data_IF_005415483248
#
_entry.id   IF_005415483248
#
_cell.length_a   1.000
_cell.length_b   1.000
_cell.length_c   1.000
_cell.angle_alpha   90.00
_cell.angle_beta   90.00
_cell.angle_gamma   90.00
#
_symmetry.space_group_name_H-M   'P 1'
#
loop_
_entity.id
_entity.type
_entity.pdbx_description
1 polymer ?
#
# COMPACT_ATOMS: atom_id res chain seq x y z
N UNK A 1 -24.35 7.01 8.80
CA UNK A 1 -24.00 5.61 8.70
C UNK A 1 -22.99 5.62 8.33
N UNK A 2 -22.23 5.62 9.38
CA UNK A 2 -20.16 4.96 9.04
C UNK A 2 -20.09 4.22 7.96
N UNK A 3 -19.12 4.39 6.85
CA UNK A 3 -18.92 3.39 5.67
C UNK A 3 -18.26 2.26 6.66
N UNK A 4 -18.34 1.13 6.48
CA UNK A 4 -17.67 -0.02 6.18
C UNK A 4 -15.88 0.04 6.54
N UNK A 5 -15.66 -0.44 7.41
CA UNK A 5 -14.36 -1.11 7.21
C UNK A 5 -13.76 -2.42 6.63
N UNK A 6 -12.55 -2.05 5.68
CA UNK A 6 -12.31 -3.10 4.57
C UNK A 6 -11.08 -3.46 5.50
N UNK A 7 -10.75 -4.94 5.67
CA UNK A 7 -9.89 -5.62 6.26
C UNK A 7 -9.23 -7.06 5.27
N UNK A 8 -7.89 -7.05 5.27
CA UNK A 8 -7.48 -8.73 4.82
C UNK A 8 -6.66 -9.27 6.00
N UNK A 9 -7.10 -10.59 5.78
CA UNK A 9 -6.64 -11.69 6.20
C UNK A 9 -4.92 -12.26 5.95
N UNK A 10 -4.80 -12.18 6.90
CA UNK A 10 -3.22 -11.82 7.02
C UNK A 10 -2.53 -13.23 7.44
N UNK A 11 -1.77 -13.90 6.04
CA UNK A 11 -1.51 -15.54 6.34
C UNK A 11 -0.75 -15.61 7.43
N UNK A 12 -1.25 -16.89 8.43
CA UNK A 12 -0.27 -17.08 9.10
C UNK A 12 0.66 -18.77 9.26
N UNK A 13 1.84 -18.48 9.35
CA UNK A 13 2.43 -19.65 9.02
C UNK A 13 2.29 -20.54 10.17
N UNK A 14 1.96 -20.55 10.87
CA UNK A 14 1.57 -21.16 12.77
C UNK A 14 -0.24 -21.36 12.29
N UNK A 15 -0.64 -22.64 12.57
CA UNK A 15 -2.51 -22.74 12.66
C UNK A 15 -3.13 -22.05 14.15
N UNK A 16 -1.81 -22.45 14.72
CA UNK A 16 -2.41 -22.08 16.57
C UNK A 16 -2.18 -20.66 16.63
N UNK A 17 -1.67 -19.72 15.74
CA UNK A 17 -1.17 -18.02 15.78
C UNK A 17 -2.93 -17.67 15.56
N UNK A 18 -3.44 -16.54 16.34
CA UNK A 18 -4.66 -15.59 15.86
C UNK A 18 -4.68 -15.38 14.66
N UNK A 19 -5.54 -15.58 14.38
CA UNK A 19 -5.85 -14.77 12.89
C UNK A 19 -5.88 -13.17 12.80
N UNK A 20 -4.66 -12.66 12.01
CA UNK A 20 -4.04 -11.17 12.46
C UNK A 20 -5.01 -10.64 11.00
N UNK A 21 -5.19 -9.20 10.91
CA UNK A 21 -6.10 -8.86 9.93
C UNK A 21 -5.32 -7.36 9.66
N UNK A 22 -5.08 -6.98 8.54
CA UNK A 22 -4.42 -5.66 7.90
C UNK A 22 -5.66 -4.85 7.47
N UNK A 23 -5.62 -3.52 7.97
CA UNK A 23 -7.03 -2.71 7.86
C UNK A 23 -6.56 -2.17 6.31
N UNK A 24 -6.88 -2.14 5.15
CA UNK A 24 -6.73 -1.86 3.98
C UNK A 24 -7.70 -0.33 3.42
N UNK A 25 -8.90 -0.10 3.79
CA UNK A 25 -10.03 0.97 4.15
C UNK A 25 -10.58 1.43 5.36
N UNK A 26 -10.51 2.43 5.72
CA UNK A 26 -11.20 2.96 6.56
C UNK A 26 -10.27 3.23 8.54
N UNK A 27 -8.49 2.98 8.04
CA UNK A 27 -7.67 2.89 8.67
C UNK A 27 -7.68 4.31 9.83
N UNK A 28 -7.81 6.07 9.06
CA UNK A 28 -8.07 6.90 9.74
C UNK A 28 -9.63 6.60 10.41
N UNK A 29 -10.49 6.33 10.04
CA UNK A 29 -11.68 6.44 10.73
C UNK A 29 -11.92 5.49 12.18
N UNK A 30 -10.95 4.11 12.22
CA UNK A 30 -10.80 3.78 13.43
C UNK A 30 -9.57 3.91 14.24
N UNK A 31 -8.44 4.57 13.40
CA UNK A 31 -7.59 5.48 14.50
C UNK A 31 -8.38 6.25 15.15
N UNK A 32 -9.58 7.34 14.82
CA UNK A 32 -10.09 8.32 15.38
C UNK A 32 -11.12 7.94 16.28
N UNK A 33 -11.95 6.50 16.02
CA UNK A 33 -12.65 5.94 17.30
C UNK A 33 -12.06 5.79 18.09
N UNK A 34 -10.88 5.07 18.09
CA UNK A 34 -9.68 4.27 19.01
C UNK A 34 -9.45 5.82 19.67
N UNK A 35 -8.57 6.73 19.09
CA UNK A 35 -7.80 7.53 19.74
C UNK A 35 -8.95 8.75 20.88
N UNK A 36 -10.45 8.49 20.24
CA UNK A 36 -11.28 9.07 20.91
C UNK A 36 -11.60 8.58 22.33
N UNK A 37 -12.10 7.41 22.30
CA UNK A 37 -11.88 6.41 23.70
C UNK A 37 -11.29 6.60 24.43
N UNK A 38 -9.82 6.57 23.69
CA UNK A 38 -8.49 6.17 24.52
C UNK A 38 -8.08 7.43 25.12
N UNK A 39 -8.72 8.71 24.52
CA UNK A 39 -8.76 10.26 25.34
C UNK A 39 -7.86 11.16 24.64
N UNK A 40 -7.22 10.54 23.68
CA UNK A 40 -6.14 10.99 22.70
C UNK A 40 -6.62 12.64 21.62
N UNK A 41 -7.99 11.93 21.44
CA UNK A 41 -8.65 13.11 20.52
C UNK A 41 -10.48 13.43 21.26
N UNK A 42 -9.89 15.23 21.03
CA UNK A 42 -10.76 15.65 21.07
C UNK A 42 -11.88 15.85 20.24
N UNK A 43 -13.31 15.97 19.84
CA UNK A 43 -14.15 16.42 19.08
C UNK A 43 -14.28 17.77 18.90
N UNK A 44 -14.48 18.01 17.71
CA UNK A 44 -13.94 19.42 17.41
C UNK A 44 -15.57 20.06 16.72
N UNK A 45 -16.02 21.08 17.91
CA UNK A 45 -17.06 21.64 18.18
C UNK A 45 -17.88 22.14 16.71
N UNK A 46 -16.98 22.87 16.10
CA UNK A 46 -17.37 22.99 14.54
C UNK A 46 -17.66 22.32 13.59
N UNK A 47 -17.04 21.02 14.07
CA UNK A 47 -17.41 19.97 13.00
C UNK A 47 -18.62 19.17 13.26
N UNK A 48 -19.39 19.27 14.44
CA UNK A 48 -20.49 18.42 14.69
C UNK A 48 -21.91 19.01 14.19
N UNK A 49 -22.22 18.53 13.58
CA UNK A 49 -23.56 18.81 12.96
C UNK A 49 -24.79 18.51 14.47
N UNK A 50 -24.88 17.13 14.93
CA UNK A 50 -25.84 16.94 15.77
C UNK A 50 -24.57 16.77 17.51
N UNK A 51 -25.18 16.93 18.99
CA UNK A 51 -24.86 16.67 20.09
C UNK A 51 -23.55 17.48 20.26
N UNK A 52 -23.49 18.83 19.91
CA UNK A 52 -21.66 19.74 19.50
C UNK A 52 -21.89 20.53 21.21
N UNK A 53 -23.02 20.22 21.85
CA UNK A 53 -23.52 20.51 23.56
C UNK A 53 -22.30 19.37 24.23
N UNK A 54 -22.97 17.99 23.66
CA UNK A 54 -22.57 17.08 24.26
C UNK A 54 -20.88 16.80 24.12
N UNK A 55 -20.72 16.59 22.72
CA UNK A 55 -19.17 15.94 22.23
C UNK A 55 -18.08 17.04 22.56
N UNK A 56 -18.51 18.12 22.04
CA UNK A 56 -17.95 19.11 21.71
C UNK A 56 -16.36 19.89 22.69
N UNK A 57 -15.37 19.61 21.88
CA UNK A 57 -14.08 20.16 22.83
C UNK A 57 -14.06 19.28 23.90
N UNK A 58 -14.67 18.23 23.88
CA UNK A 58 -14.60 16.81 24.85
C UNK A 58 -14.07 16.04 25.02
N UNK A 59 -13.07 15.64 25.99
CA UNK A 59 -12.63 13.94 25.84
C UNK A 59 -13.58 12.50 26.32
N UNK A 60 -13.44 11.41 25.71
CA UNK A 60 -14.51 10.92 26.17
C UNK A 60 -14.73 10.51 27.76
N UNK A 61 -13.64 10.96 28.46
CA UNK A 61 -14.11 10.85 30.08
C UNK A 61 -14.65 12.07 30.54
N UNK A 62 -14.82 12.99 29.51
CA UNK A 62 -15.64 14.64 30.05
C UNK A 62 -16.88 13.87 29.53
N UNK A 63 -17.44 13.22 28.25
CA UNK A 63 -18.59 13.14 27.82
C UNK A 63 -18.73 11.92 28.73
N UNK A 64 -18.55 11.02 29.12
CA UNK A 64 -18.58 9.98 29.72
C UNK A 64 -19.57 10.14 31.46
N UNK A 65 -19.21 11.12 31.71
CA UNK A 65 -19.30 11.65 32.84
C UNK A 65 -20.52 12.88 32.75
N UNK A 66 -20.91 13.64 32.02
CA UNK A 66 -22.07 14.21 31.36
C UNK A 66 -22.96 13.67 31.08
N UNK A 67 -22.90 13.03 30.36
CA UNK A 67 -23.70 11.45 29.61
C UNK A 67 -23.43 10.32 29.13
N UNK A 68 -23.33 9.88 30.32
CA UNK A 68 -23.30 8.05 30.62
C UNK A 68 -24.13 7.61 29.53
N UNK A 69 -25.49 7.78 29.48
CA UNK A 69 -26.27 7.14 28.40
C UNK A 69 -25.84 7.51 26.99
N UNK A 70 -25.62 8.31 26.38
CA UNK A 70 -24.84 8.74 24.99
C UNK A 70 -23.24 8.08 25.00
N UNK A 71 -22.83 8.10 26.24
CA UNK A 71 -21.67 7.01 25.95
C UNK A 71 -21.52 5.51 25.77
N UNK A 72 -22.82 5.43 26.32
CA UNK A 72 -22.85 3.77 26.45
C UNK A 72 -23.68 3.09 24.85
N UNK A 73 -24.60 4.21 24.80
CA UNK A 73 -25.02 4.20 22.88
C UNK A 73 -23.84 4.44 21.48
N UNK A 74 -22.83 4.88 22.00
CA UNK A 74 -21.64 5.32 21.25
C UNK A 74 -20.84 3.69 21.10
N UNK A 75 -20.77 2.88 22.58
CA UNK A 75 -19.91 2.13 22.75
C UNK A 75 -20.37 0.89 22.31
N UNK A 76 -22.18 0.89 22.20
CA UNK A 76 -23.08 -0.52 21.56
C UNK A 76 -23.01 -0.29 20.22
N UNK A 77 -22.44 0.66 19.72
CA UNK A 77 -22.55 0.75 18.46
C UNK A 77 -21.85 -0.06 17.15
N UNK A 78 -22.15 -1.15 16.50
CA UNK A 78 -21.81 -1.63 15.22
C UNK A 78 -20.90 -0.82 14.15
N UNK A 79 -19.74 -1.57 14.01
CA UNK A 79 -18.88 -1.14 12.75
C UNK A 79 -19.12 -2.21 11.84
N UNK A 80 -19.07 -2.08 10.65
CA UNK A 80 -19.55 -3.10 9.66
C UNK A 80 -17.79 -3.23 9.15
N UNK A 81 -17.47 -4.86 9.38
CA UNK A 81 -16.27 -4.75 8.71
C UNK A 81 -16.39 -6.26 7.70
N UNK A 82 -15.45 -5.83 6.49
CA UNK A 82 -15.42 -6.31 5.60
C UNK A 82 -14.35 -7.03 5.52
N UNK A 83 -14.31 -8.54 5.22
CA UNK A 83 -13.07 -9.32 5.43
C UNK A 83 -12.68 -10.04 4.54
N UNK A 84 -11.77 -9.30 3.71
CA UNK A 84 -10.91 -10.16 2.50
C UNK A 84 -9.74 -11.59 2.85
N UNK A 85 -10.65 -12.76 2.61
CA UNK A 85 -9.82 -13.34 3.09
C UNK A 85 -8.52 -14.17 2.58
N UNK A 86 -7.52 -14.69 2.72
CA UNK A 86 -6.75 -15.50 2.62
C UNK A 86 -6.49 -16.09 1.32
N UNK A 87 -7.97 -16.70 1.05
CA UNK A 87 -8.26 -17.80 -0.03
C UNK A 87 -8.65 -16.93 -1.21
N UNK A 88 -8.90 -15.66 -0.96
CA UNK A 88 -9.78 -14.98 -2.06
C UNK A 88 -8.38 -14.49 -3.20
N UNK A 89 -8.81 -14.54 -4.60
CA UNK A 89 -7.96 -14.61 -5.71
C UNK A 89 -7.02 -12.82 -5.53
N UNK A 90 -5.74 -13.00 -5.57
CA UNK A 90 -4.70 -11.82 -5.89
C UNK A 90 -5.44 -10.86 -6.45
N UNK A 91 -6.18 -11.17 -7.74
CA UNK A 91 -6.87 -10.16 -8.45
C UNK A 91 -8.16 -9.53 -8.01
N UNK A 92 -8.80 -10.03 -7.58
CA UNK A 92 -9.86 -9.39 -6.65
C UNK A 92 -9.75 -8.69 -5.50
N UNK A 93 -8.61 -9.05 -4.95
CA UNK A 93 -7.61 -8.54 -3.75
C UNK A 93 -7.69 -6.76 -4.09
N UNK A 94 -6.59 -7.57 -5.80
CA UNK A 94 -6.14 -5.76 -5.86
C UNK A 94 -7.78 -4.77 -6.70
N UNK A 95 -8.80 -5.74 -7.07
CA UNK A 95 -9.78 -4.80 -7.80
C UNK A 95 -10.63 -4.38 -6.57
N UNK A 96 -10.78 -4.93 -5.24
CA UNK A 96 -11.23 -4.30 -4.31
C UNK A 96 -10.86 -3.05 -4.00
N UNK A 97 -8.97 -3.70 -3.40
CA UNK A 97 -8.56 -2.50 -3.10
C UNK A 97 -8.75 -1.01 -4.27
N UNK A 98 -8.30 -1.43 -5.70
CA UNK A 98 -8.44 0.02 -6.25
C UNK A 98 -10.08 0.44 -6.05
N UNK A 99 -10.82 0.03 -6.37
CA UNK A 99 -12.47 0.23 -6.16
C UNK A 99 -13.00 1.26 -4.71
N UNK A 100 -12.45 0.56 -3.02
CA UNK A 100 -12.64 1.17 -2.15
C UNK A 100 -11.83 2.58 -1.78
N UNK A 101 -10.22 2.26 -2.86
CA UNK A 101 -9.60 3.41 -2.55
C UNK A 101 -10.23 5.10 -4.07
N UNK A 102 -11.62 5.00 -3.86
CA UNK A 102 -12.28 6.26 -4.67
C UNK A 102 -12.84 7.11 -3.83
N UNK A 103 -11.84 7.30 -2.50
CA UNK A 103 -12.69 8.30 -1.58
C UNK A 103 -11.39 9.27 -2.00
N UNK A 104 -11.50 10.36 -0.94
CA UNK A 104 -10.72 11.95 -1.09
C UNK A 104 -9.38 11.43 -1.11
N UNK A 105 -8.56 10.49 -1.32
CA UNK A 105 -7.61 10.40 -1.91
C UNK A 105 -6.87 9.01 -2.16
N UNK A 106 -6.73 8.64 -2.97
CA UNK A 106 -6.71 7.53 -3.91
C UNK A 106 -4.91 7.12 -3.35
N UNK A 107 -5.51 5.99 -3.64
CA UNK A 107 -4.07 4.66 -3.54
C UNK A 107 -3.50 4.72 -4.37
N UNK A 108 -1.87 5.17 -4.80
CA UNK A 108 -1.48 5.12 -6.10
C UNK A 108 -1.23 3.47 -6.76
N UNK A 109 -1.09 3.12 -7.80
CA UNK A 109 -1.37 1.78 -8.16
C UNK A 109 0.00 1.01 -7.63
N UNK A 110 1.00 1.62 -7.58
CA UNK A 110 2.77 0.96 -6.87
C UNK A 110 2.35 1.02 -5.41
N UNK A 111 1.75 1.35 -4.51
CA UNK A 111 1.08 1.56 -3.29
C UNK A 111 0.38 0.22 -2.98
N UNK A 112 -0.56 -0.15 -4.01
CA UNK A 112 -1.83 -0.84 -3.55
C UNK A 112 -0.89 -2.47 -4.56
N UNK A 113 0.22 -2.10 -5.12
CA UNK A 113 1.13 -3.50 -4.85
C UNK A 113 2.11 -4.00 -4.17
N UNK A 114 2.84 -2.64 -3.50
CA UNK A 114 3.51 -2.82 -2.17
C UNK A 114 2.32 -4.01 -1.32
N UNK A 115 1.33 -3.26 -0.91
CA UNK A 115 0.56 -4.03 0.16
C UNK A 115 0.25 -5.44 -0.03
N UNK A 116 -0.18 -5.78 -1.49
CA UNK A 116 -0.95 -7.07 -1.75
C UNK A 116 0.06 -8.21 -2.38
N UNK A 117 1.25 -7.58 -3.15
CA UNK A 117 1.86 -8.49 -3.17
C UNK A 117 3.64 -8.92 -2.44
N UNK A 118 3.09 -9.23 -0.97
CA UNK A 118 4.22 -9.19 -0.15
C UNK A 118 5.49 -10.44 -0.45
N UNK A 119 5.86 -10.36 -0.58
CA UNK A 119 7.31 -11.36 -0.38
C UNK A 119 8.93 -10.98 0.21
N UNK A 120 9.86 -11.81 0.47
CA UNK A 120 11.08 -11.33 0.68
C UNK A 120 11.71 -9.99 -0.61
N UNK A 121 11.62 -10.47 -2.01
CA UNK A 121 12.02 -10.21 -2.98
C UNK A 121 11.21 -8.30 -2.85
N UNK A 122 9.76 -7.95 -2.75
CA UNK A 122 9.03 -7.05 -2.35
C UNK A 122 9.73 -6.31 -1.18
N UNK A 123 9.75 -6.63 0.21
CA UNK A 123 10.78 -6.32 0.93
C UNK A 123 12.13 -5.62 0.79
N UNK A 124 12.98 -6.61 -0.10
CA UNK A 124 14.22 -6.01 -0.27
C UNK A 124 14.18 -4.92 -1.24
N UNK A 125 12.76 -4.47 -2.41
CA UNK A 125 12.73 -3.32 -3.18
C UNK A 125 12.35 -2.49 -2.19
N UNK A 126 11.90 -2.48 -1.25
CA UNK A 126 11.22 -1.50 -0.01
C UNK A 126 12.63 -1.11 0.46
N UNK A 127 13.46 -1.81 1.14
CA UNK A 127 14.13 -1.82 1.80
C UNK A 127 15.29 -0.61 0.78
N UNK A 128 15.69 -1.29 -0.53
CA UNK A 128 16.48 -0.56 -0.97
C UNK A 128 15.77 0.57 -1.55
N UNK A 129 14.90 0.90 -2.00
CA UNK A 129 14.12 2.44 -2.26
C UNK A 129 14.18 3.28 -0.89
N UNK A 130 14.58 2.92 0.12
CA UNK A 130 13.77 3.50 1.40
C UNK A 130 15.48 4.14 1.91
N UNK A 131 16.20 2.95 1.81
CA UNK A 131 17.71 2.99 1.97
C UNK A 131 18.40 4.46 0.92
N UNK A 132 18.08 4.40 -0.43
CA UNK A 132 18.10 4.94 -1.48
C UNK A 132 17.72 6.67 -1.32
N UNK A 133 16.26 6.63 -0.63
CA UNK A 133 15.60 8.01 -0.23
C UNK A 133 16.81 8.76 0.39
N UNK A 134 17.03 7.81 1.65
CA UNK A 134 17.75 8.46 3.00
C UNK A 134 19.13 9.03 2.49
N UNK A 135 20.32 7.81 2.36
CA UNK A 135 21.64 7.96 2.33
C UNK A 135 22.00 8.64 0.76
N UNK A 136 20.68 8.43 -0.60
CA UNK A 136 21.89 9.05 -1.23
C UNK A 136 20.52 9.87 -1.92
N UNK A 137 20.02 10.90 -1.56
CA UNK A 137 19.02 11.73 -1.36
C UNK A 137 19.19 12.84 -2.76
N UNK A 138 20.03 13.35 -3.00
CA UNK A 138 20.29 14.33 -3.91
C UNK A 138 20.07 13.13 -5.45
N UNK A 139 21.53 12.01 -5.50
CA UNK A 139 21.34 11.18 -6.66
C UNK A 139 19.74 10.84 -6.62
N UNK A 140 18.98 10.44 -6.18
CA UNK A 140 17.45 9.75 -5.81
C UNK A 140 16.58 10.94 -6.29
N UNK A 141 16.41 12.14 -5.82
CA UNK A 141 16.05 13.11 -6.32
C UNK A 141 16.78 13.59 -7.62
N UNK A 142 17.40 13.47 -8.24
CA UNK A 142 17.98 14.10 -9.88
C UNK A 142 17.22 12.62 -10.79
N UNK A 143 17.39 11.60 -10.43
CA UNK A 143 16.11 10.65 -10.58
C UNK A 143 14.67 10.41 -10.87
N UNK A 144 14.47 10.91 -9.42
CA UNK A 144 13.16 10.82 -9.47
C UNK A 144 12.61 11.79 -9.16
N UNK A 145 11.31 12.74 -9.77
CA UNK A 145 10.92 14.06 -9.31
C UNK A 145 9.62 13.67 -7.87
N UNK A 146 9.89 14.85 -7.01
CA UNK A 146 9.31 14.78 -6.04
C UNK A 146 7.63 14.43 -6.00
N UNK A 147 7.51 14.33 -7.33
CA UNK A 147 5.98 13.84 -7.50
C UNK A 147 6.46 12.61 -7.47
N UNK A 148 7.08 12.04 -8.32
CA UNK A 148 6.95 10.70 -8.63
C UNK A 148 7.02 9.77 -7.10
N UNK A 149 7.85 10.28 -6.19
CA UNK A 149 8.17 9.17 -5.11
C UNK A 149 6.93 9.88 -4.05
N UNK A 150 6.08 10.65 -4.49
CA UNK A 150 4.69 11.04 -3.83
C UNK A 150 3.50 10.22 -4.64
N UNK A 151 3.95 9.67 -5.70
CA UNK A 151 2.83 8.74 -6.15
C UNK A 151 3.33 7.34 -6.57
N UNK A 152 4.77 7.18 -5.75
CA UNK A 152 5.46 5.64 -5.57
C UNK A 152 5.23 5.14 -7.11
N UNK A 153 5.76 5.98 -8.19
CA UNK A 153 6.20 5.76 -9.19
C UNK A 153 7.66 5.20 -9.21
N UNK A 154 8.77 5.43 -8.74
CA UNK A 154 9.87 5.12 -8.06
C UNK A 154 10.02 3.02 -7.97
N UNK A 155 8.83 3.38 -7.12
CA UNK A 155 8.59 1.81 -7.09
C UNK A 155 8.46 0.91 -7.98
N UNK A 156 7.19 1.88 -9.03
CA UNK A 156 6.80 1.18 -10.07
C UNK A 156 8.02 0.97 -11.53
N UNK A 157 8.88 1.69 -10.94
CA UNK A 157 10.15 1.95 -11.99
C UNK A 157 11.18 0.33 -11.69
N UNK A 158 11.26 -0.03 -10.59
CA UNK A 158 12.23 -0.97 -10.04
C UNK A 158 11.14 -2.36 -10.13
N UNK A 159 10.10 -2.63 -9.68
CA UNK A 159 8.99 -3.76 -10.08
C UNK A 159 8.92 -4.19 -12.04
N UNK A 160 8.98 -2.82 -12.30
CA UNK A 160 8.73 -3.07 -14.00
C UNK A 160 10.07 -3.28 -13.85
N UNK A 161 11.53 -3.18 -13.79
CA UNK A 161 12.63 -4.05 -14.19
C UNK A 161 12.50 -5.19 -13.70
N UNK A 162 12.44 -5.34 -12.55
CA UNK A 162 12.33 -7.21 -12.39
C UNK A 162 11.13 -7.32 -13.21
N UNK A 163 10.20 -7.27 -13.38
CA UNK A 163 9.10 -7.62 -14.30
C UNK A 163 9.92 -8.38 -16.26
N UNK A 164 10.30 -7.21 -16.88
CA UNK A 164 10.95 -7.19 -17.40
C UNK A 164 12.40 -8.18 -17.39
N UNK A 165 12.98 -8.32 -16.28
CA UNK A 165 13.95 -9.01 -16.16
C UNK A 165 13.87 -10.07 -16.02
N UNK A 166 12.66 -11.02 -15.04
CA UNK A 166 12.36 -12.47 -15.57
C UNK A 166 11.35 -13.09 -16.11
N UNK A 167 10.98 -11.87 -17.19
CA UNK A 167 10.39 -12.18 -18.62
C UNK A 167 10.75 -12.25 -19.61
N UNK A 168 12.18 -11.76 -19.68
CA UNK A 168 13.34 -11.57 -21.54
C UNK A 168 13.38 -12.97 -21.22
N UNK A 169 13.42 -13.03 -22.69
CA UNK A 169 13.89 -14.15 -23.21
C UNK A 169 14.80 -13.59 -24.48
N UNK A 170 16.21 -14.03 -24.24
CA UNK A 170 16.88 -12.79 -25.17
C UNK A 170 17.50 -13.79 -26.22
N UNK A 171 17.10 -15.20 -26.08
CA UNK A 171 17.19 -16.01 -27.66
C UNK A 171 16.24 -16.05 -28.59
N UNK A 172 15.22 -15.15 -28.07
CA UNK A 172 13.94 -14.71 -28.75
C UNK A 172 14.02 -13.71 -29.11
N UNK A 173 14.55 -12.58 -28.47
CA UNK A 173 14.39 -11.07 -28.60
C UNK A 173 13.07 -10.89 -28.29
N UNK A 174 12.06 -10.97 -27.14
CA UNK A 174 11.00 -11.16 -26.51
C UNK A 174 10.99 -11.16 -25.09
N UNK A 175 9.85 -10.47 -24.87
CA UNK A 175 9.49 -10.16 -23.44
C UNK A 175 8.49 -10.80 -23.02
N UNK A 176 8.17 -12.67 -22.82
CA UNK A 176 6.60 -12.84 -22.30
C UNK A 176 5.85 -12.28 -21.53
N UNK A 177 4.78 -12.07 -21.94
CA UNK A 177 3.52 -11.38 -21.54
C UNK A 177 3.44 -10.17 -21.48
N UNK A 178 4.29 -9.51 -22.38
CA UNK A 178 4.40 -8.08 -22.85
C UNK A 178 2.81 -7.99 -23.90
N UNK A 179 2.16 -6.99 -23.81
CA UNK A 179 1.33 -6.24 -24.70
C UNK A 179 0.97 -5.02 -25.00
N UNK A 180 1.65 -4.03 -24.70
CA UNK A 180 2.23 -2.74 -24.82
C UNK A 180 1.68 -2.00 -23.29
N UNK A 181 1.10 -2.74 -22.64
CA UNK A 181 0.80 -2.61 -21.12
C UNK A 181 0.88 -3.49 -20.45
N UNK A 182 2.33 -2.77 -20.09
CA UNK A 182 3.14 -3.84 -18.67
C UNK A 182 2.57 -4.09 -17.34
N UNK A 183 1.41 -3.30 -17.10
CA UNK A 183 0.57 -3.37 -15.76
C UNK A 183 -0.05 -4.58 -15.50
N UNK A 184 -0.52 -5.88 -16.39
CA UNK A 184 -0.59 -7.18 -15.79
C UNK A 184 0.17 -7.76 -16.06
N UNK A 185 1.62 -7.61 -16.54
CA UNK A 185 2.87 -8.23 -16.51
C UNK A 185 3.47 -8.27 -15.56
N UNK A 186 3.67 -6.55 -15.02
CA UNK A 186 3.94 -6.80 -13.62
C UNK A 186 3.48 -7.04 -12.55
N UNK A 187 1.90 -7.58 -12.57
CA UNK A 187 1.27 -7.86 -11.38
C UNK A 187 1.31 -9.43 -11.27
N UNK A 188 1.44 -10.08 -12.62
CA UNK A 188 1.77 -11.60 -13.00
C UNK A 188 2.84 -11.94 -11.63
N UNK A 189 3.80 -10.97 -12.55
CA UNK A 189 5.47 -11.54 -11.98
C UNK A 189 5.53 -11.29 -10.30
N UNK A 190 4.79 -10.43 -9.95
CA UNK A 190 4.84 -9.93 -8.09
C UNK A 190 3.78 -10.98 -7.82
N UNK A 191 2.64 -11.39 -8.31
CA UNK A 191 2.28 -12.73 -8.17
C UNK A 191 2.99 -13.89 -7.85
N UNK A 192 3.57 -14.35 -9.26
CA UNK A 192 4.33 -15.93 -9.58
C UNK A 192 5.30 -15.20 -8.30
N UNK A 193 6.21 -14.47 -8.00
CA UNK A 193 7.38 -14.52 -6.63
C UNK A 193 6.50 -14.52 -5.17
N UNK A 194 5.47 -13.80 -5.28
CA UNK A 194 5.02 -14.09 -3.90
C UNK A 194 4.49 -15.66 -3.93
N UNK A 195 4.38 -16.49 -4.67
CA UNK A 195 3.76 -17.90 -4.89
C UNK A 195 4.97 -18.64 -5.28
N UNK A 196 6.34 -18.10 -5.05
CA UNK A 196 7.26 -18.95 -5.26
C UNK A 196 7.83 -19.50 -6.14
N UNK A 197 7.12 -19.51 -7.41
CA UNK A 197 7.04 -19.62 -8.56
C UNK A 197 8.10 -19.10 -9.48
N UNK A 198 8.36 -17.60 -9.50
CA UNK A 198 9.57 -17.27 -9.82
C UNK A 198 10.52 -16.77 -8.89
N UNK A 199 11.28 -17.08 -8.89
CA UNK A 199 12.65 -16.70 -7.98
C UNK A 199 13.86 -15.97 -8.10
N UNK A 200 14.58 -15.03 -7.48
CA UNK A 200 15.53 -14.33 -7.34
C UNK A 200 16.72 -14.44 -6.73
N UNK A 201 18.08 -14.70 -6.78
CA UNK A 201 19.04 -14.34 -6.03
C UNK A 201 19.04 -13.27 -5.43
N UNK A 202 19.72 -12.83 -4.23
CA UNK A 202 19.64 -11.30 -3.88
C UNK A 202 20.70 -10.93 -4.31
N UNK A 203 22.10 -11.26 -4.87
CA UNK A 203 22.94 -10.64 -5.58
C UNK A 203 22.18 -10.22 -6.78
N UNK A 204 21.62 -11.16 -7.52
CA UNK A 204 21.06 -10.72 -8.80
C UNK A 204 19.90 -9.68 -8.95
N UNK A 205 19.34 -9.82 -7.38
CA UNK A 205 18.23 -8.68 -7.46
C UNK A 205 18.92 -7.41 -7.08
N UNK A 206 19.94 -7.22 -6.19
CA UNK A 206 20.86 -6.12 -6.05
C UNK A 206 20.90 -4.92 -7.10
N UNK A 207 21.82 -6.05 -8.27
CA UNK A 207 22.95 -5.85 -9.52
C UNK A 207 21.71 -5.32 -10.57
N UNK A 208 20.48 -5.72 -10.71
CA UNK A 208 19.25 -5.06 -10.83
C UNK A 208 18.92 -4.09 -10.32
N UNK A 209 18.17 -3.43 -9.33
CA UNK A 209 18.28 -2.18 -8.66
C UNK A 209 19.77 -1.44 -9.13
N UNK A 210 20.36 -1.51 -8.80
CA UNK A 210 21.59 -0.47 -9.00
C UNK A 210 21.59 -0.21 -10.38
N UNK A 211 22.00 -1.59 -11.42
CA UNK A 211 21.46 -0.88 -12.73
C UNK A 211 20.51 0.07 -13.39
N UNK A 212 19.34 -0.67 -12.52
CA UNK A 212 17.82 0.19 -12.80
C UNK A 212 18.73 1.99 -12.32
N UNK A 213 18.98 2.32 -11.34
CA UNK A 213 18.65 3.74 -11.36
C UNK A 213 20.43 4.39 -11.69
N UNK A 214 21.39 3.14 -12.24
CA UNK A 214 22.34 3.68 -13.50
C UNK A 214 21.66 4.27 -14.84
N UNK A 215 21.15 3.40 -15.41
CA UNK A 215 20.12 3.46 -16.01
C UNK A 215 19.43 4.75 -16.63
N UNK A 216 19.18 5.19 -15.57
CA UNK A 216 17.90 6.40 -15.42
C UNK A 216 18.86 7.25 -15.13
N UNK A 217 20.15 7.33 -14.69
CA UNK A 217 20.92 8.81 -14.30
C UNK A 217 21.37 8.59 -15.54
N UNK A 218 21.56 8.02 -16.47
CA UNK A 218 22.69 7.97 -17.84
C UNK A 218 21.24 8.87 -18.32
N UNK A 219 20.13 8.12 -18.79
CA UNK A 219 19.34 8.04 -20.01
C UNK A 219 17.99 8.95 -19.85
N UNK A 220 17.67 9.06 -18.27
CA UNK A 220 16.24 9.37 -17.91
C UNK A 220 16.32 10.82 -18.59
N UNK A 221 16.99 11.67 -18.55
CA UNK A 221 17.04 13.38 -19.75
C UNK A 221 16.58 13.39 -20.83
N UNK A 222 16.36 11.70 -21.93
CA UNK A 222 15.98 12.14 -23.13
C UNK A 222 14.83 11.97 -23.21
N UNK A 223 14.34 12.51 -24.71
CA UNK A 223 13.05 12.34 -24.63
C UNK A 223 12.29 11.15 -25.32
N UNK A 224 13.11 10.44 -24.79
CA UNK A 224 12.47 8.62 -25.41
C UNK A 224 12.62 7.66 -24.20
N UNK A 225 13.10 8.65 -22.93
CA UNK A 225 13.17 7.87 -21.77
C UNK A 225 12.08 6.66 -21.17
N UNK A 226 11.12 7.07 -21.25
CA UNK A 226 10.42 5.91 -21.32
C UNK A 226 10.19 4.80 -21.61
N UNK A 227 11.10 4.57 -22.98
CA UNK A 227 10.98 3.41 -23.56
C UNK A 227 12.17 2.29 -23.25
N UNK A 228 13.26 3.44 -22.45
CA UNK A 228 14.26 2.23 -21.79
C UNK A 228 13.86 1.65 -20.81
N UNK A 229 13.59 0.52 -20.93
CA UNK A 229 13.63 -0.56 -20.30
C UNK A 229 12.81 -0.05 -18.89
#
# INVERSE_FOLDING_TARGET
MIPPIYVVEVPSDDILDETKYEVVDGKQRLTAIIDFIKGNLRLSERNLEYYADIFGGKSFAEVRKISPEKTSQMLSSILDIYVITASSPEFTKYDIFARLNRGAEKLKVNEIRRAIYKSKITDQITKFVEEQQMLHSELYKSIFSANDIKRYEDYGRFYKSLAFYLRSNPDKGIVDGYNSRPRDMINNVLQDIQKEINTISEDELLLLLNATIQLRFHYGNTPNSDYII
#
